data_IF_030866043406
#
_entry.id   IF_030866043406
#
_cell.length_a   1.000
_cell.length_b   1.000
_cell.length_c   1.000
_cell.angle_alpha   90.00
_cell.angle_beta   90.00
_cell.angle_gamma   90.00
#
_symmetry.space_group_name_H-M   'P 1'
#
loop_
_entity.id
_entity.type
_entity.pdbx_description
1 polymer ?
#
# COMPACT_ATOMS: atom_id res chain seq x y z
N UNK A 1 1.13 23.82 1.78
CA UNK A 1 1.84 22.22 0.71
C UNK A 1 1.11 21.17 1.60
N UNK A 2 0.61 20.42 0.88
CA UNK A 2 0.07 19.20 1.06
C UNK A 2 0.94 18.22 1.89
N UNK A 3 0.77 17.67 2.85
CA UNK A 3 1.60 16.90 3.65
C UNK A 3 1.38 14.90 2.69
N UNK A 4 2.56 14.31 2.08
CA UNK A 4 2.32 13.14 1.98
C UNK A 4 1.98 12.10 3.30
N UNK A 5 0.82 11.35 2.79
CA UNK A 5 0.56 9.94 3.84
C UNK A 5 1.07 8.66 3.19
N UNK A 6 0.91 7.58 3.98
CA UNK A 6 1.41 6.38 4.00
C UNK A 6 0.59 5.96 3.73
N UNK A 7 0.09 4.75 2.97
CA UNK A 7 -0.70 4.00 2.57
C UNK A 7 -0.06 2.54 2.60
N UNK A 8 -1.30 1.48 3.36
CA UNK A 8 -1.05 0.38 3.03
C UNK A 8 -1.87 -0.59 2.57
N UNK A 9 -1.98 -0.97 1.14
CA UNK A 9 -3.07 -1.61 0.34
C UNK A 9 -2.98 -3.29 0.87
N UNK A 10 -4.03 -3.84 1.75
CA UNK A 10 -4.29 -5.51 1.55
C UNK A 10 -4.97 -5.58 0.11
N UNK A 11 -4.25 -6.07 -0.44
CA UNK A 11 -4.91 -6.73 -1.50
C UNK A 11 -4.27 -8.12 -2.02
N UNK A 12 -4.99 -9.46 -2.31
CA UNK A 12 -4.52 -10.72 -2.42
C UNK A 12 -4.01 -10.96 -3.67
N UNK A 13 -4.35 -10.15 -4.43
CA UNK A 13 -3.93 -10.26 -6.03
C UNK A 13 -2.77 -9.54 -6.68
N UNK A 14 -1.71 -10.33 -6.83
CA UNK A 14 -0.72 -9.06 -7.46
C UNK A 14 -1.07 -8.36 -8.30
N UNK A 15 -1.74 -8.81 -9.59
CA UNK A 15 -2.23 -7.80 -10.71
C UNK A 15 -3.17 -6.51 -10.06
N UNK A 16 -4.30 -7.19 -9.22
CA UNK A 16 -4.63 -5.72 -8.79
C UNK A 16 -4.01 -5.10 -7.58
N UNK A 17 -3.05 -5.70 -7.07
CA UNK A 17 -1.95 -4.51 -6.64
C UNK A 17 -1.46 -3.57 -7.21
N UNK A 18 -1.13 -4.06 -8.57
CA UNK A 18 -0.11 -3.32 -9.43
C UNK A 18 -0.88 -2.48 -9.95
N UNK A 19 -2.02 -3.16 -10.52
CA UNK A 19 -2.92 -1.92 -11.12
C UNK A 19 -3.34 -0.38 -10.40
N UNK A 20 -3.62 -1.24 -8.59
CA UNK A 20 -3.93 0.14 -7.87
C UNK A 20 -2.90 1.57 -7.86
N UNK A 21 -1.76 0.65 -7.85
CA UNK A 21 -0.28 1.18 -7.84
C UNK A 21 -0.13 2.41 -9.13
N UNK A 22 -0.47 1.70 -10.59
CA UNK A 22 -0.72 2.49 -12.02
C UNK A 22 -1.55 3.72 -11.38
N UNK A 23 -2.15 3.90 -10.76
CA UNK A 23 -3.79 4.16 -10.67
C UNK A 23 -3.09 5.39 -9.91
N UNK A 24 -2.85 5.22 -9.04
CA UNK A 24 -1.64 6.21 -7.80
C UNK A 24 -0.76 7.48 -8.77
N UNK A 25 -0.10 6.38 -9.13
CA UNK A 25 1.14 7.26 -9.92
C UNK A 25 0.71 7.56 -11.24
N UNK A 26 -0.68 7.87 -12.45
CA UNK A 26 -1.06 8.37 -12.96
C UNK A 26 -1.87 9.69 -12.30
N UNK A 27 -2.44 8.81 -11.33
CA UNK A 27 -2.83 10.68 -10.69
C UNK A 27 -1.83 11.59 -10.20
N UNK A 28 -0.53 11.37 -10.33
CA UNK A 28 0.51 12.35 -9.39
C UNK A 28 0.22 11.81 -8.23
N UNK A 29 -0.59 11.00 -7.50
CA UNK A 29 -0.18 11.49 -5.56
C UNK A 29 1.07 11.07 -5.12
N UNK A 30 1.28 11.77 -4.62
CA UNK A 30 3.23 11.88 -3.66
C UNK A 30 3.27 10.83 -2.69
N UNK A 31 2.45 9.92 -2.76
CA UNK A 31 2.00 9.47 -1.49
C UNK A 31 3.10 7.64 -1.34
N UNK A 32 3.45 7.66 -0.30
CA UNK A 32 3.76 5.88 -0.48
C UNK A 32 3.23 4.91 0.06
N UNK A 33 3.05 3.98 -1.04
CA UNK A 33 2.25 2.77 -0.91
C UNK A 33 2.57 1.56 -0.27
N UNK A 34 2.49 0.85 0.49
CA UNK A 34 2.94 -0.29 1.28
C UNK A 34 2.04 -1.41 0.89
N UNK A 35 2.15 -2.70 -0.05
CA UNK A 35 1.65 -3.73 -0.19
C UNK A 35 1.52 -4.98 0.42
N UNK A 36 0.65 -5.44 0.54
CA UNK A 36 0.48 -6.83 1.81
C UNK A 36 -1.04 -7.88 1.06
N UNK A 37 0.15 -8.81 1.02
CA UNK A 37 -0.99 -9.82 0.09
C UNK A 37 -2.27 -10.62 1.44
N UNK A 38 -2.16 -10.37 2.63
CA UNK A 38 -3.22 -10.79 3.67
C UNK A 38 -3.51 -10.00 4.65
N UNK A 39 -4.52 -10.31 5.73
CA UNK A 39 -4.95 -9.36 6.84
C UNK A 39 -3.96 -9.81 8.04
N UNK A 40 -3.11 -11.10 7.96
CA UNK A 40 -2.36 -11.27 9.04
C UNK A 40 -0.89 -10.33 8.82
N UNK A 41 -0.72 -10.11 7.60
CA UNK A 41 0.42 -9.99 7.06
C UNK A 41 0.33 -7.84 7.42
N UNK A 42 -0.62 -7.61 6.89
CA UNK A 42 -1.50 -6.17 7.53
C UNK A 42 -1.44 -5.65 9.04
N UNK A 43 -1.53 -6.70 9.85
CA UNK A 43 -1.38 -6.53 11.16
C UNK A 43 -0.13 -6.09 11.72
N UNK A 44 0.38 -7.20 11.24
CA UNK A 44 2.19 -7.53 11.52
C UNK A 44 3.01 -5.92 10.89
N UNK A 45 2.53 -5.68 10.12
CA UNK A 45 2.43 -4.22 9.51
C UNK A 45 2.33 -2.94 10.47
N UNK A 46 1.25 -2.83 10.66
CA UNK A 46 0.45 -1.89 11.10
C UNK A 46 1.10 -1.90 12.95
N UNK A 47 1.62 -2.97 13.65
CA UNK A 47 2.15 -3.17 14.56
C UNK A 47 3.48 -3.03 14.71
N UNK A 48 4.03 -2.64 13.04
CA UNK A 48 5.35 -2.99 13.05
C UNK A 48 6.44 -4.09 13.34
N UNK A 49 6.17 -5.19 13.47
CA UNK A 49 6.71 -6.51 13.76
C UNK A 49 7.48 -6.67 12.52
N UNK A 50 8.86 -7.08 12.67
CA UNK A 50 9.56 -7.84 11.58
C UNK A 50 8.81 -9.12 10.46
N UNK A 51 8.74 -9.15 9.55
CA UNK A 51 8.44 -9.39 8.36
C UNK A 51 8.87 -11.18 8.85
#
# INVERSE_FOLDING_TARGET
MAKSVEILLVEDSEADAELVQIAFRSAKVMNQIHTVDDGEKAMQFLRREPP
#
